data_IF_186418938753
#
_entry.id   IF_186418938753
#
_cell.length_a   1.000
_cell.length_b   1.000
_cell.length_c   1.000
_cell.angle_alpha   90.00
_cell.angle_beta   90.00
_cell.angle_gamma   90.00
#
_symmetry.space_group_name_H-M   'P 1'
#
loop_
_entity.id
_entity.type
_entity.pdbx_description
1 polymer ?
#
# COMPACT_ATOMS: atom_id res chain seq x y z
N UNK A 1 -12.57 -7.06 -11.37
CA UNK A 1 -11.07 -7.49 -12.05
C UNK A 1 -10.21 -8.26 -11.22
N UNK A 2 -9.82 -9.22 -11.62
CA UNK A 2 -8.61 -10.05 -10.87
C UNK A 2 -7.32 -10.01 -10.56
N UNK A 3 -7.00 -9.68 -9.51
CA UNK A 3 -5.31 -8.77 -9.32
C UNK A 3 -4.14 -10.04 -9.06
N UNK A 4 -4.74 -10.99 -8.07
CA UNK A 4 -3.94 -11.93 -7.71
C UNK A 4 -5.38 -12.95 -7.43
N UNK A 5 -5.25 -14.12 -7.38
CA UNK A 5 -5.83 -15.40 -7.12
C UNK A 5 -6.76 -15.61 -6.15
N UNK A 6 -7.94 -15.32 -6.04
CA UNK A 6 -9.18 -15.10 -5.15
C UNK A 6 -9.06 -13.68 -4.64
N UNK A 7 -8.14 -12.59 -5.46
CA UNK A 7 -8.36 -11.21 -4.82
C UNK A 7 -8.94 -10.16 -6.02
N UNK A 8 -10.10 -10.01 -5.53
CA UNK A 8 -10.54 -9.01 -6.53
C UNK A 8 -10.96 -7.09 -6.80
N UNK A 9 -10.82 -6.54 -7.26
CA UNK A 9 -11.22 -5.37 -7.10
C UNK A 9 -12.34 -4.93 -7.91
N UNK A 10 -13.75 -4.22 -7.45
CA UNK A 10 -14.72 -3.83 -8.63
C UNK A 10 -14.53 -2.56 -9.70
N UNK A 11 -14.96 -3.05 -10.47
CA UNK A 11 -14.56 -2.09 -11.93
C UNK A 11 -14.67 -0.45 -11.17
N UNK A 12 -15.70 -0.28 -10.81
CA UNK A 12 -16.00 1.22 -9.82
C UNK A 12 -14.87 1.42 -8.91
N UNK A 13 -14.67 0.75 -8.33
CA UNK A 13 -13.31 0.85 -7.28
C UNK A 13 -12.64 1.16 -7.89
N UNK A 14 -12.18 0.28 -9.28
CA UNK A 14 -10.65 0.75 -9.50
C UNK A 14 -10.88 2.06 -10.74
N UNK A 15 -11.75 2.70 -11.26
CA UNK A 15 -11.97 3.61 -11.89
C UNK A 15 -11.93 4.52 -11.00
N UNK A 16 -12.05 4.72 -9.91
CA UNK A 16 -11.97 5.80 -8.99
C UNK A 16 -10.98 5.92 -8.61
N UNK A 17 -9.98 4.64 -8.57
CA UNK A 17 -8.74 5.16 -8.25
C UNK A 17 -7.67 5.43 -9.34
N UNK A 18 -8.33 4.87 -10.42
CA UNK A 18 -7.36 5.39 -11.42
C UNK A 18 -7.65 6.85 -12.53
N UNK A 19 -8.98 7.21 -11.88
CA UNK A 19 -9.35 8.60 -12.81
C UNK A 19 -8.92 10.03 -12.34
N UNK A 20 -7.60 10.20 -11.28
CA UNK A 20 -7.21 11.00 -11.03
C UNK A 20 -6.46 11.70 -12.06
N UNK A 21 -6.30 12.84 -12.84
CA UNK A 21 -5.72 13.41 -13.92
C UNK A 21 -4.12 13.59 -13.31
N UNK A 22 -3.51 13.35 -12.22
CA UNK A 22 -2.18 14.06 -11.03
C UNK A 22 -2.00 12.44 -10.62
N UNK A 23 -2.54 11.52 -11.28
CA UNK A 23 -2.01 9.94 -10.75
C UNK A 23 -0.70 9.46 -11.18
N UNK A 24 -0.41 9.08 -10.01
CA UNK A 24 1.30 8.81 -9.80
C UNK A 24 1.31 6.90 -9.46
N UNK A 25 2.35 7.10 -9.65
CA UNK A 25 2.97 5.32 -9.46
C UNK A 25 3.11 4.88 -7.93
N UNK A 26 3.20 6.03 -7.13
CA UNK A 26 2.91 5.94 -5.38
C UNK A 26 1.53 6.09 -5.28
N UNK A 27 0.97 7.24 -5.78
CA UNK A 27 -0.70 7.72 -5.62
C UNK A 27 -1.21 6.12 -5.58
N UNK A 28 -1.71 5.64 -6.72
CA UNK A 28 -1.90 4.57 -7.54
C UNK A 28 -1.84 3.07 -6.43
N UNK A 29 -0.57 2.85 -6.18
CA UNK A 29 -0.03 1.86 -5.17
C UNK A 29 -0.60 1.99 -3.78
N UNK A 30 -1.06 3.01 -3.38
CA UNK A 30 -1.30 3.24 -2.16
C UNK A 30 -2.90 3.36 -1.74
N UNK A 31 -3.44 3.92 -2.88
CA UNK A 31 -4.72 3.94 -3.43
C UNK A 31 -5.21 2.30 -3.48
N UNK A 32 -4.66 1.70 -4.30
CA UNK A 32 -5.03 0.11 -4.10
C UNK A 32 -4.65 -0.48 -2.87
N UNK A 33 -3.59 -0.29 -2.10
CA UNK A 33 -3.75 -0.90 -0.96
C UNK A 33 -4.85 -0.29 0.27
N UNK A 34 -5.16 0.70 0.38
CA UNK A 34 -6.29 1.40 1.07
C UNK A 34 -7.35 0.20 0.46
N UNK A 35 -7.36 -0.07 -0.58
CA UNK A 35 -8.57 -0.37 -0.99
C UNK A 35 -8.94 -2.04 -0.92
N UNK A 36 -7.70 -2.62 -0.73
CA UNK A 36 -7.66 -4.26 -0.62
C UNK A 36 -7.56 -4.53 1.24
N UNK A 37 -7.27 -3.58 1.88
CA UNK A 37 -7.16 -4.06 3.44
C UNK A 37 -8.24 -2.76 4.32
N UNK A 38 -8.24 -1.80 3.53
CA UNK A 38 -8.86 -0.51 4.72
C UNK A 38 -7.92 -0.56 5.55
N UNK A 39 -8.10 1.40 5.88
CA UNK A 39 -7.22 1.79 6.93
C UNK A 39 -7.00 1.48 7.92
N UNK A 40 -8.10 0.79 8.52
CA UNK A 40 -7.93 0.79 9.92
C UNK A 40 -6.99 -0.94 9.96
N UNK A 41 -7.10 -1.54 9.22
CA UNK A 41 -6.20 -2.94 9.10
C UNK A 41 -4.69 -2.11 8.86
N UNK A 42 -4.18 -1.46 7.73
CA UNK A 42 -3.26 -0.92 7.60
C UNK A 42 -2.66 -0.38 8.78
N UNK A 43 -2.94 0.54 9.75
CA UNK A 43 -2.52 1.32 11.09
C UNK A 43 -1.87 0.04 11.73
N UNK A 44 -2.64 -1.21 11.42
CA UNK A 44 -2.23 -2.45 12.78
C UNK A 44 -1.36 -3.30 12.13
N UNK A 45 -1.07 -3.28 10.99
CA UNK A 45 0.01 -3.97 10.53
C UNK A 45 1.19 -3.72 10.06
N UNK A 46 2.61 -4.56 9.18
CA UNK A 46 3.50 -3.87 9.12
C UNK A 46 3.73 -4.77 7.64
N UNK A 47 4.94 -4.31 6.97
CA UNK A 47 5.24 -4.96 5.47
C UNK A 47 5.66 -6.19 5.49
N UNK A 48 6.62 -6.43 6.46
CA UNK A 48 7.21 -7.76 6.68
C UNK A 48 7.29 -8.58 7.34
N UNK A 49 6.00 -8.07 9.03
CA UNK A 49 6.28 -8.35 10.37
C UNK A 49 7.43 -8.42 10.93
N UNK A 50 8.59 -7.69 9.99
CA UNK A 50 9.78 -8.00 11.64
C UNK A 50 9.62 -6.84 12.25
N UNK A 51 10.31 -6.67 13.51
CA UNK A 51 10.08 -5.46 14.29
C UNK A 51 11.29 -4.89 13.78
N UNK A 52 11.20 -3.13 13.96
CA UNK A 52 11.75 -2.44 14.12
C UNK A 52 13.35 -2.21 14.84
N UNK A 53 14.35 -2.23 14.08
CA UNK A 53 15.47 -2.47 14.93
C UNK A 53 15.97 -1.54 15.90
N UNK A 54 15.63 -0.34 15.65
CA UNK A 54 15.41 1.13 16.53
C UNK A 54 14.63 0.44 17.82
N UNK A 55 13.51 -0.19 17.53
CA UNK A 55 12.74 -0.02 18.71
C UNK A 55 12.59 -1.51 19.18
N UNK A 56 12.99 -2.41 18.90
CA UNK A 56 13.73 -3.74 19.41
C UNK A 56 14.39 -3.63 20.83
N UNK A 57 15.02 -2.73 20.90
CA UNK A 57 15.42 -2.29 22.51
C UNK A 57 14.55 -2.06 23.28
N UNK A 58 13.30 -1.49 23.22
CA UNK A 58 12.23 -1.12 23.95
C UNK A 58 11.01 -1.69 24.45
N UNK A 59 11.55 -3.21 23.88
CA UNK A 59 10.65 -4.31 23.95
C UNK A 59 9.07 -4.35 22.90
N UNK A 60 9.11 -3.67 21.77
CA UNK A 60 8.09 -3.02 21.09
C UNK A 60 7.95 -4.60 19.94
N UNK A 61 6.81 -5.29 20.36
CA UNK A 61 6.28 -6.06 19.10
C UNK A 61 6.28 -5.57 18.31
N UNK A 62 6.45 -6.62 17.36
CA UNK A 62 6.39 -6.74 15.82
C UNK A 62 5.05 -6.84 15.13
N UNK A 63 4.33 -5.14 14.53
CA UNK A 63 2.85 -5.40 14.05
C UNK A 63 3.35 -6.95 12.74
N UNK A 64 2.20 -7.65 12.94
CA UNK A 64 1.64 -8.50 12.02
C UNK A 64 2.16 -8.12 10.52
N UNK A 65 2.48 -8.82 9.65
CA UNK A 65 2.62 -8.97 8.32
C UNK A 65 1.60 -8.49 7.42
N UNK A 66 1.62 -8.23 6.28
CA UNK A 66 0.81 -7.93 5.65
C UNK A 66 0.83 -9.14 4.70
N UNK A 67 -0.17 -9.50 4.15
CA UNK A 67 -0.55 -11.13 3.57
C UNK A 67 -0.17 -10.95 2.01
N UNK A 68 0.91 -11.79 1.77
CA UNK A 68 1.95 -11.64 0.43
C UNK A 68 0.89 -11.47 -0.70
N UNK A 69 0.04 -12.50 -0.64
CA UNK A 69 -0.94 -12.30 -1.78
C UNK A 69 -1.80 -11.36 -2.25
N UNK A 70 -1.75 -10.37 -1.05
CA UNK A 70 -2.63 -8.65 -1.22
C UNK A 70 -1.34 -7.99 -1.96
N UNK A 71 -0.21 -8.01 -1.45
CA UNK A 71 0.76 -7.19 -1.79
C UNK A 71 1.32 -7.51 -3.39
N UNK A 72 1.22 -8.97 -3.82
CA UNK A 72 1.16 -9.46 -5.20
C UNK A 72 0.14 -8.71 -6.01
N UNK A 73 -1.48 -8.85 -6.03
CA UNK A 73 -2.34 -8.16 -6.04
C UNK A 73 -1.80 -6.31 -6.11
N UNK A 74 -1.54 -5.61 -5.35
CA UNK A 74 -0.74 -4.53 -5.33
C UNK A 74 0.12 -4.28 -6.52
N UNK A 75 0.92 -5.07 -6.34
CA UNK A 75 2.07 -5.18 -7.98
C UNK A 75 1.55 -5.40 -9.28
N UNK A 76 0.60 -6.30 -9.08
CA UNK A 76 -0.15 -6.84 -10.39
C UNK A 76 -1.33 -5.69 -11.08
N UNK A 77 -1.91 -5.05 -9.84
CA UNK A 77 -3.06 -4.23 -10.40
C UNK A 77 -2.06 -2.48 -10.84
N UNK A 78 -0.49 -2.39 -10.12
CA UNK A 78 0.26 -1.50 -10.83
C UNK A 78 0.87 -1.90 -12.02
N UNK A 79 1.72 -3.00 -12.47
CA UNK A 79 1.53 -3.05 -13.60
C UNK A 79 0.54 -3.08 -15.01
N UNK A 80 -0.68 -3.94 -14.25
CA UNK A 80 -1.95 -3.16 -15.53
C UNK A 80 -2.09 -1.37 -15.40
N UNK A 81 -1.96 -0.64 -14.42
CA UNK A 81 -1.99 0.57 -14.51
C UNK A 81 -0.85 0.85 -15.99
N UNK A 82 0.40 0.54 -14.96
CA UNK A 82 1.40 0.86 -16.37
C UNK A 82 1.30 0.91 -17.92
N UNK A 83 1.17 -0.81 -17.82
CA UNK A 83 1.01 -1.00 -19.49
C UNK A 83 -0.26 -0.74 -19.98
N UNK A 84 -1.22 -0.72 -19.32
CA UNK A 84 -2.69 -0.54 -20.26
C UNK A 84 -2.81 1.22 -20.39
N UNK A 85 -3.08 1.56 -19.18
CA UNK A 85 -3.26 3.56 -19.23
C UNK A 85 -2.00 3.99 -19.79
N UNK A 86 -0.89 4.15 -18.95
CA UNK A 86 0.21 4.85 -19.14
C UNK A 86 1.36 4.05 -20.05
N UNK A 87 0.71 3.39 -20.98
CA UNK A 87 1.41 2.67 -22.12
C UNK A 87 2.95 1.82 -22.07
N UNK A 88 3.35 2.21 -20.56
CA UNK A 88 5.10 2.16 -20.30
C UNK A 88 4.96 0.69 -21.09
N UNK A 89 6.62 0.61 -21.02
CA UNK A 89 7.52 -0.05 -22.35
C UNK A 89 7.70 -1.23 -20.55
N UNK A 90 7.70 -2.95 -21.26
CA UNK A 90 8.34 -3.82 -20.38
C UNK A 90 9.43 -3.39 -18.96
N UNK A 91 10.59 -2.78 -19.46
CA UNK A 91 11.87 -2.60 -18.68
C UNK A 91 11.67 -1.72 -17.62
N UNK A 92 10.68 -0.58 -18.08
CA UNK A 92 9.83 0.45 -17.49
C UNK A 92 9.15 -0.27 -16.14
N UNK A 93 7.65 -0.94 -16.39
CA UNK A 93 7.33 -1.65 -15.64
C UNK A 93 7.67 -2.49 -14.52
N UNK A 94 8.55 -3.05 -15.32
CA UNK A 94 9.55 -3.89 -14.11
C UNK A 94 10.34 -2.99 -13.07
N UNK A 95 10.58 -2.62 -13.59
CA UNK A 95 11.42 -0.86 -12.46
C UNK A 95 10.23 -0.12 -11.38
N UNK A 96 9.57 0.16 -12.39
CA UNK A 96 8.25 1.01 -11.32
C UNK A 96 7.44 -0.21 -10.37
N UNK A 97 7.18 -1.00 -10.80
CA UNK A 97 6.72 -2.40 -10.09
C UNK A 97 7.11 -3.60 -9.62
N UNK A 98 8.27 -2.79 -9.32
CA UNK A 98 9.62 -4.19 -8.27
C UNK A 98 8.95 -4.25 -7.08
N UNK A 99 9.11 -5.63 -7.01
CA UNK A 99 8.67 -5.45 -5.36
C UNK A 99 9.54 -4.72 -3.93
N UNK A 100 10.65 -4.62 -4.35
CA UNK A 100 11.28 -3.55 -3.41
C UNK A 100 10.29 -1.93 -3.40
N UNK A 101 10.20 -1.92 -4.58
CA UNK A 101 9.65 -0.44 -4.84
C UNK A 101 8.45 -0.55 -4.37
N UNK A 102 7.54 -1.50 -4.57
CA UNK A 102 6.46 -1.54 -3.80
C UNK A 102 5.98 -1.79 -2.22
N UNK A 103 6.96 -2.59 -1.75
CA UNK A 103 7.28 -2.54 -0.25
C UNK A 103 7.29 -1.40 0.55
N UNK A 104 8.38 -0.26 -0.25
CA UNK A 104 8.90 0.98 0.16
C UNK A 104 7.36 1.26 0.09
N UNK A 105 6.68 1.89 -0.81
CA UNK A 105 5.99 2.69 -0.94
C UNK A 105 4.52 2.28 0.20
N UNK A 106 4.26 0.51 0.65
CA UNK A 106 3.57 0.35 1.32
C UNK A 106 3.98 0.58 2.73
N UNK A 107 5.25 0.70 3.20
CA UNK A 107 5.96 1.19 4.37
C UNK A 107 5.63 2.75 4.76
N UNK A 108 5.79 3.52 3.34
CA UNK A 108 5.89 4.67 3.95
C UNK A 108 4.37 5.20 4.04
N UNK A 109 3.57 4.73 3.89
CA UNK A 109 2.04 4.50 3.62
C UNK A 109 1.25 4.27 5.27
N UNK A 110 1.84 2.97 5.08
CA UNK A 110 1.77 2.75 6.94
C UNK A 110 2.37 3.10 7.94
N UNK A 111 3.34 4.05 7.81
CA UNK A 111 4.21 4.88 8.93
C UNK A 111 3.44 6.50 9.23
N UNK A 112 2.86 6.68 7.71
CA UNK A 112 1.80 7.81 7.57
C UNK A 112 0.21 7.54 7.82
N UNK A 113 0.06 6.76 8.05
CA UNK A 113 -1.30 6.26 9.00
C UNK A 113 -0.85 6.19 9.86
N UNK A 114 0.55 5.56 10.81
CA UNK A 114 0.30 5.45 12.19
C UNK A 114 0.34 6.85 12.67
N UNK A 115 1.55 7.73 12.43
CA UNK A 115 1.78 9.14 12.42
C UNK A 115 0.46 9.91 12.79
N UNK A 116 -0.27 10.17 11.57
CA UNK A 116 -1.92 10.41 11.65
C UNK A 116 -2.55 10.25 13.00
N UNK A 117 -2.96 8.56 12.77
CA UNK A 117 -3.45 8.44 14.06
C UNK A 117 -2.76 8.86 15.62
N UNK A 118 -1.42 8.88 15.98
CA UNK A 118 -1.04 9.65 16.98
C UNK A 118 -1.09 10.91 17.02
N UNK A 119 -1.23 11.80 15.66
CA UNK A 119 -1.55 13.21 15.83
C UNK A 119 -3.46 13.53 16.65
N UNK A 120 -4.06 12.45 15.74
CA UNK A 120 -5.26 13.05 15.96
C UNK A 120 -6.00 12.18 17.62
N UNK A 121 -5.42 11.29 17.87
CA UNK A 121 -5.15 10.79 19.64
C UNK A 121 -4.68 12.29 20.63
N UNK A 122 -4.10 12.81 20.43
CA UNK A 122 -2.96 14.17 20.74
C UNK A 122 -3.76 15.17 20.63
N UNK A 123 -4.80 15.23 19.66
CA UNK A 123 -5.68 16.46 19.91
C UNK A 123 -6.91 16.36 20.63
N UNK A 124 -7.45 15.20 20.32
CA UNK A 124 -8.64 14.42 21.07
C UNK A 124 -8.35 14.59 22.65
N UNK A 125 -7.72 14.85 23.18
CA UNK A 125 -6.91 14.89 24.56
C UNK A 125 -6.68 16.10 25.08
N UNK A 126 -6.58 17.07 24.35
CA UNK A 126 -6.82 18.48 24.71
C UNK A 126 -8.16 19.51 24.50
N UNK A 127 -9.25 18.64 24.41
CA UNK A 127 -10.94 19.29 24.55
C UNK A 127 -11.23 18.60 25.58
#
# INVERSE_FOLDING_TARGET
MELAPGIFIQKDQWLKIVSSKNMTVSRLTRNLALSLWGSETLKERSVTGAACRRFKKNGIEAKRALTPIKADAVQNGLRFWLTEHQRKEEQEVLKLASASTIRKMLSDKIMNLSKQQKNNLSQNHNL
#
